data_IF_391904999299
#
_entry.id   IF_391904999299
#
_cell.length_a   1.000
_cell.length_b   1.000
_cell.length_c   1.000
_cell.angle_alpha   90.00
_cell.angle_beta   90.00
_cell.angle_gamma   90.00
#
_symmetry.space_group_name_H-M   'P 1'
#
loop_
_entity.id
_entity.type
_entity.pdbx_description
1 polymer ?
#
# COMPACT_ATOMS: atom_id res chain seq x y z
N UNK A 1 11.35 -17.54 4.06
CA UNK A 1 11.26 -16.21 4.47
C UNK A 1 10.17 -16.45 6.02
N UNK A 2 8.74 -16.56 6.06
CA UNK A 2 8.18 -16.19 7.53
C UNK A 2 8.64 -18.05 8.65
N UNK A 3 8.52 -19.12 7.23
CA UNK A 3 9.48 -20.37 8.63
C UNK A 3 10.68 -19.78 9.35
N UNK A 4 11.58 -19.68 8.12
CA UNK A 4 12.73 -19.13 8.85
C UNK A 4 13.07 -17.71 10.07
N UNK A 5 11.97 -17.31 9.75
CA UNK A 5 11.81 -16.11 10.84
C UNK A 5 10.79 -16.37 12.03
N UNK A 6 10.48 -17.52 11.57
CA UNK A 6 9.70 -18.13 13.25
C UNK A 6 8.68 -17.71 13.07
N UNK A 7 7.97 -17.23 12.37
CA UNK A 7 6.82 -16.24 12.35
C UNK A 7 6.62 -14.67 12.17
N UNK A 8 7.36 -13.88 12.58
CA UNK A 8 8.18 -13.07 12.92
C UNK A 8 7.96 -11.95 11.15
N UNK A 9 7.00 -11.19 11.02
CA UNK A 9 6.57 -10.55 9.60
C UNK A 9 7.99 -9.66 9.03
N UNK A 10 8.32 -8.95 9.95
CA UNK A 10 9.18 -7.80 9.60
C UNK A 10 10.32 -8.57 9.12
N UNK A 11 11.03 -9.45 10.03
CA UNK A 11 12.12 -9.95 9.69
C UNK A 11 11.88 -10.95 8.61
N UNK A 12 11.08 -11.81 8.08
CA UNK A 12 10.55 -12.40 6.83
C UNK A 12 10.39 -11.49 5.63
N UNK A 13 9.91 -10.14 5.56
CA UNK A 13 9.96 -9.15 5.16
C UNK A 13 11.29 -8.25 4.52
N UNK A 14 12.32 -8.47 5.59
CA UNK A 14 13.60 -8.18 5.59
C UNK A 14 14.31 -9.89 4.74
N UNK A 15 14.70 -10.80 5.29
CA UNK A 15 15.21 -11.95 4.36
C UNK A 15 14.47 -11.62 3.09
N UNK A 16 13.46 -11.64 2.34
CA UNK A 16 12.77 -11.92 1.29
C UNK A 16 13.85 -10.66 0.59
N UNK A 17 13.85 -9.58 0.85
CA UNK A 17 14.08 -7.84 0.60
C UNK A 17 15.60 -8.31 -0.16
N UNK A 18 16.28 -8.65 1.04
CA UNK A 18 17.72 -8.89 0.90
C UNK A 18 17.73 -10.05 -0.41
N UNK A 19 17.47 -11.08 0.04
CA UNK A 19 17.37 -11.96 -1.57
C UNK A 19 17.56 -11.79 -2.62
N UNK A 20 16.53 -10.49 -2.92
CA UNK A 20 15.80 -9.96 -3.95
C UNK A 20 17.23 -9.27 -4.31
N UNK A 21 18.46 -8.96 -3.48
CA UNK A 21 19.45 -8.66 -4.33
C UNK A 21 20.08 -9.39 -4.68
N UNK A 22 20.51 -10.55 -4.69
CA UNK A 22 21.26 -11.68 -5.26
C UNK A 22 20.70 -11.68 -6.14
N UNK A 23 19.21 -11.65 -7.00
CA UNK A 23 19.05 -12.15 -8.06
C UNK A 23 19.31 -11.15 -9.45
N UNK A 24 19.29 -11.71 -10.51
CA UNK A 24 19.24 -10.53 -11.32
C UNK A 24 17.92 -10.29 -12.29
N UNK A 25 18.55 -8.81 -12.95
CA UNK A 25 16.68 -8.24 -13.10
C UNK A 25 17.06 -8.71 -14.54
N UNK A 26 15.86 -9.53 -14.94
CA UNK A 26 16.09 -9.63 -16.50
C UNK A 26 15.33 -8.84 -17.58
N UNK A 27 14.39 -7.96 -16.73
CA UNK A 27 13.71 -7.15 -17.23
C UNK A 27 12.67 -6.23 -16.55
N UNK A 28 11.06 -5.82 -17.07
CA UNK A 28 10.30 -5.40 -16.50
C UNK A 28 8.97 -5.86 -17.67
N UNK A 29 7.88 -6.62 -16.73
CA UNK A 29 6.67 -6.79 -17.54
C UNK A 29 6.10 -5.56 -18.12
N UNK A 30 5.72 -6.34 -19.37
CA UNK A 30 4.49 -5.16 -19.79
C UNK A 30 3.50 -4.33 -18.43
N UNK A 31 2.69 -3.52 -18.63
CA UNK A 31 2.01 -3.02 -17.51
C UNK A 31 0.83 -4.27 -16.84
N UNK A 32 0.50 -4.46 -15.85
CA UNK A 32 -1.04 -5.07 -15.49
C UNK A 32 -1.87 -4.53 -16.22
N UNK A 33 -2.83 -5.44 -16.96
CA UNK A 33 -4.10 -5.64 -17.48
C UNK A 33 -5.15 -6.01 -16.79
N UNK A 34 -5.26 -4.89 -15.05
CA UNK A 34 -5.84 -5.44 -14.12
C UNK A 34 -7.53 -5.62 -14.53
N UNK A 35 -8.10 -4.83 -15.52
CA UNK A 35 -9.40 -4.38 -16.58
C UNK A 35 -9.79 -6.37 -16.88
N UNK A 36 -8.81 -6.87 -17.24
CA UNK A 36 -8.98 -8.45 -17.48
C UNK A 36 -8.90 -9.49 -16.49
N UNK A 37 -8.66 -9.02 -15.39
CA UNK A 37 -8.32 -9.64 -13.71
C UNK A 37 -9.23 -10.88 -13.89
N UNK A 38 -9.18 -12.41 -14.36
CA UNK A 38 -10.01 -13.28 -13.17
C UNK A 38 -10.44 -12.86 -12.12
N UNK A 39 -11.48 -12.05 -12.06
CA UNK A 39 -11.77 -11.90 -10.49
C UNK A 39 -12.33 -12.86 -9.89
N UNK A 40 -12.15 -13.26 -8.44
CA UNK A 40 -12.35 -14.45 -7.80
C UNK A 40 -13.00 -13.49 -6.35
N UNK A 41 -12.94 -12.19 -5.99
CA UNK A 41 -13.35 -11.27 -5.49
C UNK A 41 -13.92 -10.00 -5.87
N UNK A 42 -14.72 -9.40 -5.49
CA UNK A 42 -15.29 -7.56 -6.07
C UNK A 42 -16.23 -7.06 -5.59
N UNK A 43 -15.67 -6.35 -4.88
CA UNK A 43 -17.23 -5.37 -4.39
C UNK A 43 -16.75 -3.83 -4.55
N UNK A 44 -18.07 -3.62 -4.27
CA UNK A 44 -18.02 -1.94 -4.28
C UNK A 44 -19.01 -1.45 -3.08
N UNK A 45 -18.60 -0.47 -2.58
CA UNK A 45 -19.69 0.52 -1.50
C UNK A 45 -20.81 1.41 -1.74
N UNK A 46 -19.71 2.17 -3.11
CA UNK A 46 -20.53 3.15 -3.69
C UNK A 46 -21.93 3.08 -4.88
N UNK A 47 -22.21 1.81 -5.14
CA UNK A 47 -23.33 1.04 -5.95
C UNK A 47 -23.71 -0.22 -5.54
N UNK A 48 -25.05 -0.14 -5.08
CA UNK A 48 -25.85 -1.22 -4.72
C UNK A 48 -25.87 -2.95 -5.21
N UNK A 49 -26.21 -2.53 -7.12
CA UNK A 49 -25.69 -3.31 -7.95
C UNK A 49 -24.79 -2.86 -8.95
N UNK A 50 -24.09 -3.97 -9.32
CA UNK A 50 -22.74 -3.57 -10.58
C UNK A 50 -23.25 -4.28 -11.44
N UNK A 51 -22.68 -3.95 -12.67
CA UNK A 51 -22.40 -4.89 -13.88
C UNK A 51 -21.22 -6.16 -13.37
N UNK A 52 -21.87 -7.28 -13.73
CA UNK A 52 -21.16 -8.32 -13.41
C UNK A 52 -21.56 -8.71 -11.37
N UNK A 53 -22.23 -8.18 -10.86
CA UNK A 53 -22.50 -8.14 -9.95
C UNK A 53 -21.70 -7.87 -8.48
N UNK A 54 -21.90 -8.07 -7.40
CA UNK A 54 -21.02 -7.97 -6.07
C UNK A 54 -20.38 -9.38 -5.74
N UNK A 55 -19.32 -9.82 -5.98
CA UNK A 55 -18.66 -11.28 -5.57
C UNK A 55 -17.96 -11.05 -4.51
N UNK A 56 -18.55 -11.76 -3.52
CA UNK A 56 -17.79 -11.20 -2.18
C UNK A 56 -16.56 -12.40 -1.99
N UNK A 57 -16.42 -13.66 -2.65
CA UNK A 57 -15.10 -14.26 -2.89
C UNK A 57 -14.75 -14.87 -1.43
N UNK A 58 -13.09 -15.15 -0.94
CA UNK A 58 -12.88 -16.20 -0.20
C UNK A 58 -12.55 -14.61 0.94
N UNK A 59 -13.94 -14.51 1.89
CA UNK A 59 -13.44 -13.18 2.95
C UNK A 59 -13.70 -13.80 4.44
N UNK A 60 -13.15 -13.09 5.26
CA UNK A 60 -13.29 -12.85 6.57
C UNK A 60 -14.80 -11.77 7.24
N UNK A 61 -15.23 -10.98 5.98
CA UNK A 61 -16.12 -9.39 6.55
C UNK A 61 -16.68 -10.04 7.21
N UNK A 62 -17.44 -10.99 7.11
CA UNK A 62 -19.00 -11.32 7.84
C UNK A 62 -18.62 -12.72 8.98
N UNK A 63 -17.64 -12.40 9.26
CA UNK A 63 -17.07 -13.93 10.28
C UNK A 63 -17.62 -13.38 11.61
N UNK A 64 -17.98 -14.11 12.80
CA UNK A 64 -17.77 -13.99 13.86
C UNK A 64 -16.24 -13.83 14.13
N UNK A 65 -15.93 -13.17 15.09
CA UNK A 65 -14.96 -13.04 15.97
C UNK A 65 -14.32 -13.70 17.00
N UNK A 66 -14.54 -15.17 17.43
CA UNK A 66 -14.38 -16.06 18.24
C UNK A 66 -13.15 -17.09 17.56
N UNK A 67 -12.63 -17.56 18.54
CA UNK A 67 -11.76 -18.36 18.57
C UNK A 67 -12.00 -19.52 18.41
N UNK A 68 -11.39 -20.76 17.14
CA UNK A 68 -11.94 -21.80 16.71
C UNK A 68 -11.16 -22.72 17.68
N UNK A 69 -11.22 -23.68 18.66
CA UNK A 69 -10.49 -24.18 19.26
C UNK A 69 -10.74 -25.74 18.47
N UNK A 70 -11.84 -25.92 17.62
CA UNK A 70 -11.59 -27.29 16.88
C UNK A 70 -10.02 -27.30 16.22
N UNK A 71 -9.69 -25.95 15.57
CA UNK A 71 -8.47 -25.93 14.85
C UNK A 71 -7.22 -26.70 15.29
N UNK A 72 -7.41 -26.74 16.99
CA UNK A 72 -5.66 -27.48 17.40
C UNK A 72 -6.14 -28.96 17.60
N UNK A 73 -7.92 -29.60 17.54
CA UNK A 73 -8.07 -30.90 17.64
C UNK A 73 -8.21 -31.73 16.11
N UNK A 74 -9.06 -30.84 15.69
CA UNK A 74 -9.43 -31.45 14.32
C UNK A 74 -8.49 -31.27 13.03
N UNK A 75 -8.05 -32.25 12.72
CA UNK A 75 -7.21 -32.13 11.10
C UNK A 75 -8.27 -32.73 10.17
N UNK A 76 -9.51 -32.26 10.06
CA UNK A 76 -10.11 -32.34 9.38
C UNK A 76 -10.37 -31.11 7.98
N UNK A 77 -9.93 -31.23 7.08
CA UNK A 77 -10.31 -30.36 6.01
C UNK A 77 -11.52 -29.85 5.63
N UNK A 78 -12.09 -28.55 5.31
CA UNK A 78 -13.77 -27.79 5.17
C UNK A 78 -13.99 -28.94 4.01
N UNK A 79 -15.35 -29.39 3.68
CA UNK A 79 -16.12 -29.50 3.04
C UNK A 79 -15.86 -28.34 1.81
N UNK A 80 -15.57 -29.31 0.30
CA UNK A 80 -15.79 -28.28 -0.87
C UNK A 80 -16.86 -27.18 -0.98
N UNK A 81 -16.20 -25.75 -1.10
CA UNK A 81 -17.79 -24.86 -1.37
C UNK A 81 -18.46 -25.48 -2.38
N UNK A 82 -19.43 -24.73 -2.17
CA UNK A 82 -20.63 -25.43 -3.66
C UNK A 82 -20.47 -24.60 -4.86
N UNK A 83 -20.19 -25.10 -5.91
CA UNK A 83 -20.01 -24.43 -7.19
C UNK A 83 -21.31 -23.75 -7.83
N UNK A 84 -20.69 -22.70 -8.43
CA UNK A 84 -21.97 -21.80 -9.10
C UNK A 84 -21.81 -21.71 -10.53
N UNK A 85 -22.64 -21.34 -11.04
CA UNK A 85 -22.55 -21.14 -12.32
C UNK A 85 -21.46 -20.37 -12.73
N UNK A 86 -20.60 -20.46 -13.50
CA UNK A 86 -19.63 -19.48 -13.99
C UNK A 86 -20.38 -18.76 -15.41
N UNK A 87 -20.82 -16.76 -14.64
CA UNK A 87 -21.43 -15.66 -15.82
C UNK A 87 -20.02 -15.26 -16.36
N UNK A 88 -20.08 -15.32 -17.49
CA UNK A 88 -19.33 -14.44 -18.63
C UNK A 88 -19.62 -12.96 -18.83
N UNK A 89 -20.00 -12.38 -17.26
CA UNK A 89 -20.21 -11.14 -17.32
C UNK A 89 -19.30 -10.17 -17.30
N UNK A 90 -18.80 -8.71 -18.12
CA UNK A 90 -18.27 -8.11 -17.88
C UNK A 90 -18.37 -7.21 -16.49
N UNK A 91 -17.14 -6.94 -16.20
CA UNK A 91 -17.01 -6.34 -15.14
C UNK A 91 -16.14 -5.14 -15.16
N UNK A 92 -16.59 -3.93 -15.42
CA UNK A 92 -15.61 -3.05 -15.89
C UNK A 92 -15.55 -1.99 -14.58
N UNK A 93 -14.87 -1.74 -14.09
CA UNK A 93 -14.29 -0.78 -13.00
C UNK A 93 -15.00 0.41 -12.61
N UNK A 94 -15.60 0.40 -11.29
CA UNK A 94 -16.66 1.38 -11.03
C UNK A 94 -15.99 2.74 -11.53
N UNK A 95 -14.48 3.04 -11.47
CA UNK A 95 -14.11 4.34 -11.59
C UNK A 95 -13.99 5.12 -13.63
N UNK A 96 -14.48 3.46 -13.86
CA UNK A 96 -14.56 3.72 -15.43
C UNK A 96 -15.96 4.10 -15.77
N UNK A 97 -16.67 3.15 -15.03
CA UNK A 97 -18.34 3.89 -14.96
C UNK A 97 -18.56 5.33 -14.23
N UNK A 98 -17.76 5.57 -13.63
CA UNK A 98 -17.93 7.41 -13.05
C UNK A 98 -17.02 8.27 -13.74
N UNK A 99 -16.24 7.74 -14.72
CA UNK A 99 -15.38 8.32 -15.98
C UNK A 99 -16.51 8.52 -17.30
N UNK A 100 -17.54 7.99 -17.08
CA UNK A 100 -18.39 8.01 -18.99
C UNK A 100 -19.40 8.61 -18.57
N UNK A 101 -19.35 8.98 -17.13
CA UNK A 101 -20.91 10.07 -16.45
C UNK A 101 -20.15 11.21 -16.32
N UNK A 102 -18.92 11.45 -16.72
CA UNK A 102 -18.07 12.84 -16.39
C UNK A 102 -17.86 12.78 -14.60
N UNK A 103 -18.30 12.27 -14.13
CA UNK A 103 -18.52 12.32 -12.37
C UNK A 103 -16.72 12.19 -11.94
N UNK A 104 -16.21 11.71 -12.79
CA UNK A 104 -14.33 11.50 -12.57
C UNK A 104 -13.72 11.68 -13.47
N UNK A 105 -12.53 13.05 -13.74
CA UNK A 105 -11.48 12.44 -14.41
C UNK A 105 -10.97 11.50 -14.56
N UNK A 106 -10.74 10.89 -16.20
CA UNK A 106 -9.52 9.11 -16.33
C UNK A 106 -8.52 9.53 -15.67
N UNK A 107 -7.70 8.79 -15.60
CA UNK A 107 -6.51 8.77 -15.84
C UNK A 107 -5.43 8.94 -16.90
N UNK A 108 -4.43 9.98 -16.90
CA UNK A 108 -3.77 9.98 -17.91
C UNK A 108 -2.92 8.84 -18.20
N UNK A 109 -3.35 8.02 -19.25
CA UNK A 109 -2.20 6.89 -20.42
C UNK A 109 -0.60 7.93 -20.38
N UNK A 110 -0.07 7.48 -19.74
CA UNK A 110 1.37 8.07 -19.86
C UNK A 110 2.38 6.68 -20.09
N UNK A 111 3.08 6.88 -21.17
CA UNK A 111 4.27 5.84 -21.33
C UNK A 111 5.58 5.83 -21.19
N UNK A 112 5.51 7.36 -20.62
CA UNK A 112 7.00 7.24 -19.76
C UNK A 112 7.63 6.21 -18.79
N UNK A 113 8.52 5.90 -18.73
CA UNK A 113 9.44 5.08 -17.61
C UNK A 113 9.27 5.41 -16.40
N UNK A 114 8.20 4.86 -15.39
CA UNK A 114 8.48 5.28 -14.41
C UNK A 114 9.88 5.81 -13.36
N UNK A 115 9.38 6.01 -12.44
CA UNK A 115 10.90 5.90 -11.65
C UNK A 115 11.41 4.40 -10.95
N UNK A 116 12.74 4.43 -10.21
CA UNK A 116 12.84 3.06 -9.36
C UNK A 116 13.51 3.35 -8.18
N UNK A 117 12.73 3.32 -7.47
CA UNK A 117 13.48 3.51 -5.83
C UNK A 117 14.21 2.34 -5.12
N UNK A 118 14.34 1.45 -6.39
CA UNK A 118 15.51 0.49 -5.85
C UNK A 118 16.44 0.65 -6.56
N UNK A 119 16.47 1.38 -7.34
CA UNK A 119 17.85 2.22 -8.25
C UNK A 119 18.23 3.32 -7.92
N UNK A 120 17.19 4.13 -7.39
CA UNK A 120 17.63 5.42 -7.40
C UNK A 120 17.28 6.38 -6.23
N UNK A 121 17.51 7.07 -5.34
CA UNK A 121 17.39 7.19 -4.18
C UNK A 121 16.73 8.63 -4.04
N UNK A 122 15.40 8.36 -3.47
CA UNK A 122 13.82 8.83 -3.17
C UNK A 122 14.56 10.40 -2.88
N UNK A 123 13.75 11.79 -3.60
CA UNK A 123 14.16 12.55 -3.53
C UNK A 123 12.39 13.45 -3.14
N UNK A 124 12.68 14.46 -2.49
CA UNK A 124 11.04 15.70 -2.41
C UNK A 124 10.67 16.89 -3.32
N UNK A 125 9.93 16.66 -3.99
CA UNK A 125 8.75 16.66 -3.78
C UNK A 125 8.98 14.94 -4.89
N UNK A 126 8.32 13.99 -4.47
CA UNK A 126 8.14 12.71 -5.58
C UNK A 126 7.26 12.34 -6.09
N UNK A 127 6.91 11.91 -7.30
CA UNK A 127 5.84 11.80 -8.41
C UNK A 127 5.19 11.03 -7.93
N UNK A 128 4.09 10.27 -8.31
CA UNK A 128 3.13 9.88 -8.08
C UNK A 128 3.34 8.10 -8.23
N UNK A 129 4.13 7.61 -9.11
CA UNK A 129 4.50 6.76 -9.51
C UNK A 129 5.82 6.25 -8.42
N UNK A 130 6.41 7.11 -7.95
CA UNK A 130 7.33 6.67 -6.67
C UNK A 130 6.62 6.40 -5.56
N UNK A 131 5.72 7.48 -4.99
CA UNK A 131 4.95 7.33 -4.16
C UNK A 131 4.14 5.98 -3.81
N UNK A 132 3.44 5.50 -5.19
CA UNK A 132 3.09 4.32 -5.11
C UNK A 132 3.72 3.40 -4.80
N UNK A 133 5.20 3.61 -5.26
CA UNK A 133 6.29 2.07 -5.40
C UNK A 133 6.50 2.35 -3.77
N UNK A 134 6.41 3.36 -3.27
CA UNK A 134 6.89 3.55 -1.69
C UNK A 134 5.98 2.46 -1.01
N UNK A 135 5.01 3.16 -1.11
CA UNK A 135 3.40 2.22 -0.52
C UNK A 135 3.50 1.03 -0.75
N UNK A 136 3.38 0.87 -1.58
CA UNK A 136 3.59 -1.02 -2.09
C UNK A 136 4.59 -1.76 -1.29
N UNK A 137 5.65 -1.00 -1.00
CA UNK A 137 6.63 -1.36 0.42
C UNK A 137 6.53 -1.10 1.13
N UNK A 138 5.88 -0.34 2.30
CA UNK A 138 5.43 0.27 2.93
C UNK A 138 4.96 -0.76 4.37
N UNK A 139 5.04 -0.26 5.16
CA UNK A 139 4.28 -0.86 6.36
C UNK A 139 3.24 -0.93 6.82
N UNK A 140 2.09 -1.81 6.49
CA UNK A 140 0.38 -2.21 6.42
C UNK A 140 0.34 -1.45 7.72
N UNK A 141 0.74 -1.68 9.13
CA UNK A 141 0.60 -0.91 10.15
C UNK A 141 0.14 0.68 10.37
N UNK A 142 1.51 1.07 9.96
CA UNK A 142 1.95 2.24 9.82
C UNK A 142 0.88 2.93 8.78
N UNK A 143 0.57 2.26 7.40
CA UNK A 143 -0.04 3.03 6.55
C UNK A 143 -1.51 2.66 6.85
N UNK A 144 -1.44 2.31 7.63
CA UNK A 144 -3.05 2.10 8.04
C UNK A 144 -3.79 3.21 9.19
N UNK A 145 -2.64 3.25 10.33
CA UNK A 145 -2.69 3.89 11.07
C UNK A 145 -2.78 5.83 10.62
N UNK A 146 -1.89 6.11 9.33
CA UNK A 146 -2.18 7.31 8.89
C UNK A 146 -3.71 7.23 8.04
N UNK A 147 -3.98 6.22 7.09
CA UNK A 147 -5.43 6.36 6.30
C UNK A 147 -6.50 6.38 7.48
N UNK A 148 -6.11 5.55 8.85
CA UNK A 148 -7.35 5.64 9.87
C UNK A 148 -7.36 7.85 10.20
N UNK A 149 -5.95 8.20 10.51
CA UNK A 149 -6.08 9.29 11.05
C UNK A 149 -6.85 10.12 10.05
N UNK A 150 -6.93 10.27 8.69
CA UNK A 150 -7.66 10.77 7.68
C UNK A 150 -9.00 10.93 8.03
N UNK A 151 -9.28 9.68 8.42
CA UNK A 151 -10.87 9.64 8.59
C UNK A 151 -11.53 10.02 9.92
N UNK A 152 -10.11 9.72 10.68
CA UNK A 152 -10.67 10.97 12.15
C UNK A 152 -10.61 12.63 12.19
N UNK A 153 -10.57 13.21 10.56
CA UNK A 153 -10.99 14.68 10.58
C UNK A 153 -8.99 15.12 10.11
N UNK A 154 -7.94 14.54 10.37
CA UNK A 154 -6.60 15.03 9.37
C UNK A 154 -6.35 14.78 8.65
N UNK A 155 -6.53 15.61 7.74
CA UNK A 155 -6.45 16.16 6.43
C UNK A 155 -7.79 16.21 5.47
N UNK A 156 -8.83 16.25 6.29
CA UNK A 156 -10.57 16.12 5.83
C UNK A 156 -10.42 15.81 4.64
N UNK A 157 -10.34 13.74 4.50
CA UNK A 157 -11.08 13.05 3.10
C UNK A 157 -12.15 12.50 4.01
N UNK A 158 -13.16 12.18 2.61
CA UNK A 158 -14.19 11.61 2.74
C UNK A 158 -13.73 10.52 2.11
N UNK A 159 -13.43 9.43 2.58
CA UNK A 159 -13.02 7.92 1.39
C UNK A 159 -14.65 7.17 1.44
N UNK A 160 -14.67 6.34 0.09
CA UNK A 160 -15.58 5.79 -0.71
C UNK A 160 -15.20 4.68 -1.03
N UNK A 161 -15.34 3.22 -0.41
CA UNK A 161 -14.86 2.09 -1.26
C UNK A 161 -15.46 2.01 -3.12
N UNK A 162 -14.62 2.76 -3.52
CA UNK A 162 -15.11 2.38 -5.13
C UNK A 162 -15.44 1.10 -6.01
N UNK A 163 -14.65 0.57 -5.69
CA UNK A 163 -14.22 -0.71 -5.90
C UNK A 163 -12.85 -1.75 -5.48
N UNK A 164 -12.88 -2.78 -4.48
CA UNK A 164 -12.39 -4.15 -4.35
C UNK A 164 -12.15 -4.89 -5.61
N UNK A 165 -11.27 -5.31 -5.71
CA UNK A 165 -11.16 -6.87 -6.91
C UNK A 165 -9.87 -7.10 -6.56
N UNK A 166 -10.10 -8.67 -6.52
CA UNK A 166 -8.73 -9.64 -6.19
C UNK A 166 -9.17 -10.67 -6.88
N UNK A 167 -8.10 -11.26 -7.85
CA UNK A 167 -8.08 -12.26 -8.73
C UNK A 167 -6.92 -12.72 -9.61
N UNK A 168 -6.41 -13.14 -10.70
CA UNK A 168 -5.54 -13.45 -11.24
C UNK A 168 -5.20 -12.43 -12.73
N UNK A 169 -3.96 -11.97 -12.40
CA UNK A 169 -3.84 -11.41 -13.53
C UNK A 169 -2.06 -11.92 -14.74
N UNK A 170 -2.65 -11.65 -15.75
CA UNK A 170 -1.21 -12.01 -16.89
C UNK A 170 -0.39 -11.19 -16.96
N UNK A 171 0.78 -12.22 -16.85
CA UNK A 171 1.88 -11.10 -16.71
C UNK A 171 2.94 -11.60 -17.81
N UNK A 172 2.90 -10.33 -18.74
CA UNK A 172 3.47 -10.22 -20.08
C UNK A 172 4.75 -9.81 -19.85
N UNK A 173 5.50 -10.38 -20.90
CA UNK A 173 7.08 -9.54 -21.02
C UNK A 173 7.29 -10.01 -22.31
N UNK A 174 8.17 -8.61 -22.91
CA UNK A 174 8.44 -8.45 -24.32
C UNK A 174 10.53 -8.93 -24.55
N UNK A 175 11.06 -10.23 -24.34
CA UNK A 175 12.03 -10.40 -24.74
C UNK A 175 12.57 -9.43 -25.55
N UNK A 176 14.06 -9.02 -25.73
CA UNK A 176 14.40 -8.34 -26.55
C UNK A 176 15.60 -9.66 -28.23
N UNK A 177 15.25 -10.46 -27.73
CA UNK A 177 15.66 -11.73 -28.71
C UNK A 177 14.64 -12.62 -29.29
N UNK A 178 13.52 -11.71 -28.90
CA UNK A 178 11.89 -12.55 -29.87
C UNK A 178 11.29 -11.22 -30.73
N UNK A 179 11.20 -9.79 -29.67
CA UNK A 179 10.46 -8.75 -30.09
C UNK A 179 9.36 -9.17 -30.36
N UNK A 180 8.75 -9.97 -29.12
CA UNK A 180 7.22 -10.33 -29.33
C UNK A 180 6.57 -10.53 -27.71
N UNK A 181 5.26 -10.21 -27.44
CA UNK A 181 4.97 -10.66 -26.03
C UNK A 181 4.81 -11.70 -26.27
N UNK A 182 5.37 -12.72 -24.92
CA UNK A 182 4.72 -13.53 -24.06
C UNK A 182 4.00 -13.50 -22.55
N UNK A 183 3.56 -14.88 -22.54
CA UNK A 183 3.06 -14.86 -21.13
C UNK A 183 4.32 -15.77 -20.18
N UNK A 184 4.24 -14.96 -19.34
CA UNK A 184 5.36 -15.73 -18.05
C UNK A 184 4.04 -16.47 -16.91
N UNK A 185 3.13 -15.95 -17.05
CA UNK A 185 2.36 -17.01 -15.80
C UNK A 185 1.14 -15.72 -15.66
N UNK A 186 0.91 -15.99 -14.40
CA UNK A 186 -0.15 -14.89 -13.73
C UNK A 186 0.32 -14.88 -12.15
N UNK A 187 -0.28 -13.83 -11.71
CA UNK A 187 0.09 -13.26 -10.44
C UNK A 187 -1.61 -13.07 -9.94
N UNK A 188 -1.73 -13.56 -8.33
CA UNK A 188 -2.92 -12.90 -7.75
C UNK A 188 -2.67 -11.36 -7.23
N UNK A 189 -3.45 -10.59 -7.43
CA UNK A 189 -3.34 -9.05 -7.04
C UNK A 189 -4.72 -8.69 -6.34
N UNK A 190 -4.65 -7.68 -5.63
CA UNK A 190 -5.47 -7.10 -4.96
C UNK A 190 -5.77 -5.63 -4.89
N UNK A 191 -6.87 -5.12 -6.33
CA UNK A 191 -6.72 -3.75 -6.55
C UNK A 191 -8.03 -3.08 -5.52
N UNK A 192 -7.62 -1.46 -5.58
CA UNK A 192 -8.24 -1.31 -4.30
C UNK A 192 -8.43 0.55 -4.81
N UNK A 193 -9.24 0.53 -5.32
CA UNK A 193 -9.35 2.09 -5.51
C UNK A 193 -10.74 3.08 -4.91
N UNK A 194 -10.58 3.86 -4.26
CA UNK A 194 -11.14 4.63 -3.43
C UNK A 194 -11.53 5.97 -4.35
N UNK A 195 -12.82 6.23 -4.24
CA UNK A 195 -13.36 7.70 -4.48
C UNK A 195 -13.75 8.32 -3.35
N UNK A 196 -12.99 9.64 -3.12
CA UNK A 196 -13.02 11.13 -2.55
C UNK A 196 -13.72 11.88 -2.69
N UNK A 197 -14.12 12.92 -1.46
CA UNK A 197 -14.49 14.10 -1.81
C UNK A 197 -14.50 14.95 -3.27
N UNK A 198 -15.30 15.65 -3.78
CA UNK A 198 -15.22 16.12 -5.26
C UNK A 198 -14.28 17.67 -5.11
N UNK A 199 -13.49 17.63 -5.89
CA UNK A 199 -12.67 19.05 -6.09
C UNK A 199 -13.42 19.89 -7.36
N UNK A 200 -13.36 21.01 -7.63
CA UNK A 200 -14.11 21.62 -8.53
C UNK A 200 -13.60 23.21 -8.37
N UNK A 201 -13.21 23.67 -10.05
CA UNK A 201 -12.60 25.25 -9.94
C UNK A 201 -14.13 25.71 -10.59
N UNK A 202 -13.53 27.27 -11.13
CA UNK A 202 -14.58 28.08 -12.03
C UNK A 202 -14.19 27.57 -13.25
N UNK A 203 -13.42 26.92 -13.59
CA UNK A 203 -12.84 26.04 -14.93
C UNK A 203 -13.20 25.09 -15.10
N UNK A 204 -13.33 23.95 -13.93
CA UNK A 204 -13.73 22.69 -14.10
C UNK A 204 -14.87 21.92 -13.30
N UNK A 205 -15.48 21.24 -13.75
CA UNK A 205 -16.54 20.97 -12.90
C UNK A 205 -16.33 19.64 -11.72
N UNK A 206 -17.55 19.69 -10.73
CA UNK A 206 -17.03 19.25 -9.65
C UNK A 206 -16.71 17.64 -10.05
N UNK A 207 -15.87 16.95 -9.89
CA UNK A 207 -15.96 16.10 -9.80
C UNK A 207 -15.06 14.77 -8.71
N UNK A 208 -15.42 13.97 -8.39
CA UNK A 208 -14.70 12.99 -7.43
C UNK A 208 -13.32 12.91 -7.82
N UNK A 209 -12.48 13.16 -6.68
CA UNK A 209 -10.83 12.61 -6.69
C UNK A 209 -10.83 11.14 -6.48
N UNK A 210 -10.06 10.48 -6.24
CA UNK A 210 -9.48 8.80 -6.62
C UNK A 210 -8.15 8.63 -5.51
N UNK A 211 -7.98 7.88 -5.07
CA UNK A 211 -7.05 7.32 -4.36
C UNK A 211 -6.82 5.48 -4.67
N UNK A 212 -5.27 5.23 -5.26
CA UNK A 212 -5.21 3.68 -5.54
C UNK A 212 -4.24 3.31 -4.69
N UNK A 213 -4.36 2.09 -4.65
CA UNK A 213 -3.60 0.71 -3.84
C UNK A 213 -3.34 -0.46 -4.38
N UNK A 214 -2.09 -1.24 -4.86
CA UNK A 214 -2.15 -2.55 -5.52
C UNK A 214 -1.64 -3.67 -4.79
N UNK A 215 -1.79 -4.57 -4.20
CA UNK A 215 -0.82 -5.40 -3.67
C UNK A 215 -0.99 -6.62 -4.03
N UNK A 216 0.12 -7.75 -4.14
CA UNK A 216 0.23 -9.03 -4.37
C UNK A 216 -0.98 -9.75 -2.96
N UNK A 217 -1.85 -11.09 -3.72
CA UNK A 217 -2.51 -11.77 -2.80
C UNK A 217 -3.76 -10.90 -2.62
N UNK A 218 -4.21 -11.47 -1.14
CA UNK A 218 -5.50 -10.65 -0.66
C UNK A 218 -5.44 -10.00 0.28
N UNK A 219 -4.53 -8.78 0.23
CA UNK A 219 -4.26 -8.33 1.56
C UNK A 219 -5.19 -6.88 1.18
N UNK A 220 -6.38 -7.03 0.95
CA UNK A 220 -7.55 -5.82 1.01
C UNK A 220 -6.94 -4.76 2.05
N UNK A 221 -6.64 -4.74 3.24
CA UNK A 221 -6.23 -3.58 4.05
C UNK A 221 -5.42 -2.79 3.53
N UNK A 222 -4.03 -3.75 3.73
CA UNK A 222 -3.03 -3.13 2.61
C UNK A 222 -3.01 -1.91 1.32
N UNK A 223 -4.09 -2.58 0.64
CA UNK A 223 -4.55 -1.61 -0.25
C UNK A 223 -5.17 -0.72 -0.07
N UNK A 224 -6.06 -0.79 0.50
CA UNK A 224 -7.31 0.34 1.72
C UNK A 224 -6.27 1.15 2.03
N UNK A 225 -5.49 1.27 2.97
CA UNK A 225 -4.44 1.90 3.16
C UNK A 225 -3.41 2.49 2.11
N UNK A 226 -3.28 1.83 1.41
CA UNK A 226 -2.16 2.35 0.13
C UNK A 226 -2.84 3.64 -0.32
N UNK A 227 -4.45 3.19 -0.87
CA UNK A 227 -5.45 3.95 -1.59
C UNK A 227 -5.71 5.20 -0.71
N UNK A 228 -5.95 5.28 0.60
CA UNK A 228 -6.01 6.51 1.67
C UNK A 228 -4.77 7.30 1.67
N UNK A 229 -3.88 6.67 1.37
CA UNK A 229 -2.22 7.56 1.99
C UNK A 229 -1.95 8.06 0.78
N UNK A 230 -2.27 7.16 -1.01
CA UNK A 230 -1.66 7.57 -2.06
C UNK A 230 -3.02 8.99 -2.34
N UNK A 231 -4.05 8.90 -1.97
CA UNK A 231 -4.89 10.46 -2.02
C UNK A 231 -4.57 11.44 -1.27
N UNK A 232 -4.14 10.94 -0.02
CA UNK A 232 -3.71 12.23 0.90
C UNK A 232 -1.99 12.89 0.33
N UNK A 233 -1.25 12.08 -0.14
CA UNK A 233 -0.30 12.47 -0.61
C UNK A 233 -0.64 13.14 -2.03
N UNK A 234 -1.73 13.21 -2.18
CA UNK A 234 -2.41 14.76 -3.94
C UNK A 234 -2.09 15.88 -3.15
N UNK A 235 -2.35 15.93 -1.96
CA UNK A 235 -2.37 17.05 -1.35
C UNK A 235 -1.92 18.69 -2.17
N UNK A 236 -1.21 18.54 -2.69
CA UNK A 236 -0.54 19.52 -3.54
C UNK A 236 -0.81 19.55 -5.00
N UNK A 237 -1.63 18.09 -5.67
CA UNK A 237 -1.61 18.08 -7.08
C UNK A 237 -3.20 18.61 -7.06
N UNK A 238 -4.03 18.97 -5.88
CA UNK A 238 -5.20 19.05 -5.73
C UNK A 238 -5.52 20.04 -5.26
N UNK A 239 -4.52 21.11 -4.59
CA UNK A 239 -4.55 22.48 -4.31
C UNK A 239 -5.06 22.53 -2.60
N UNK A 240 -4.73 21.30 -2.17
CA UNK A 240 -5.08 21.50 -0.87
C UNK A 240 -4.35 21.65 0.21
N UNK A 241 -4.50 22.28 1.70
CA UNK A 241 -3.75 22.89 2.18
C UNK A 241 -2.75 21.32 3.32
N UNK A 242 -1.97 21.24 3.27
CA UNK A 242 -0.93 19.82 4.31
C UNK A 242 -0.74 20.71 5.28
N UNK A 243 -2.23 20.14 6.05
CA UNK A 243 -2.22 19.94 7.58
C UNK A 243 -2.01 18.28 8.55
N UNK A 244 -2.07 17.45 7.81
CA UNK A 244 -1.77 16.59 8.70
C UNK A 244 -0.70 15.94 8.06
N UNK A 245 -0.08 15.09 8.83
CA UNK A 245 1.41 13.90 8.73
C UNK A 245 1.11 12.78 7.61
N UNK A 246 -0.37 12.31 7.72
CA UNK A 246 -0.47 11.65 5.86
C UNK A 246 -0.87 12.33 4.78
N UNK A 247 -0.45 13.88 4.66
CA UNK A 247 -0.44 14.55 3.52
C UNK A 247 1.11 14.99 3.34
N UNK A 248 1.69 14.94 4.24
CA UNK A 248 3.38 15.40 4.31
C UNK A 248 4.42 14.57 3.37
N UNK A 249 4.63 14.48 2.25
CA UNK A 249 5.39 13.40 1.11
C UNK A 249 6.44 12.81 2.66
N UNK A 250 7.45 14.12 2.95
CA UNK A 250 8.36 13.52 3.43
C UNK A 250 8.60 12.58 4.46
N UNK A 251 7.34 13.35 5.51
CA UNK A 251 7.47 12.44 6.76
C UNK A 251 6.59 10.97 6.39
N UNK A 252 5.89 10.88 5.76
CA UNK A 252 5.32 9.37 4.95
C UNK A 252 6.38 8.09 4.33
N UNK A 253 6.75 9.36 3.72
CA UNK A 253 7.92 7.97 2.68
C UNK A 253 9.21 7.57 3.25
N UNK A 254 9.50 8.62 3.80
CA UNK A 254 10.82 8.56 5.11
C UNK A 254 10.52 7.49 6.07
N UNK A 255 9.21 7.31 6.31
CA UNK A 255 9.11 6.31 8.03
C UNK A 255 8.04 5.36 7.64
N UNK A 256 7.67 5.06 6.12
CA UNK A 256 6.79 3.91 5.81
C UNK A 256 7.38 2.72 5.75
N UNK A 257 8.77 2.47 5.20
CA UNK A 257 9.56 1.09 4.64
C UNK A 257 9.59 0.81 5.93
N UNK A 258 10.02 -0.53 6.77
CA UNK A 258 9.72 -1.26 8.13
C UNK A 258 11.37 -1.74 8.01
N UNK A 259 12.06 -2.18 6.89
CA UNK A 259 12.54 -2.85 6.56
C UNK A 259 13.93 -1.77 6.96
N UNK A 260 13.56 -0.63 6.58
CA UNK A 260 14.64 0.64 7.25
C UNK A 260 14.47 0.85 8.83
N UNK A 261 12.91 1.38 9.24
CA UNK A 261 12.25 1.47 10.52
C UNK A 261 13.35 0.77 11.63
N UNK A 262 13.14 -0.62 11.05
CA UNK A 262 13.49 -1.82 11.99
C UNK A 262 15.34 -2.39 12.21
N UNK A 263 15.49 -1.71 10.85
CA UNK A 263 16.95 -1.85 11.15
C UNK A 263 17.73 -0.70 12.16
N UNK A 264 16.83 0.52 11.81
CA UNK A 264 17.25 1.91 12.76
C UNK A 264 16.69 1.86 14.18
N UNK A 265 15.75 1.30 14.30
CA UNK A 265 15.76 1.41 15.61
C UNK A 265 16.30 0.03 16.19
N UNK A 266 16.82 -1.15 16.04
CA UNK A 266 17.02 -2.17 16.61
C UNK A 266 18.24 -1.96 16.90
N UNK A 267 19.52 -1.03 16.00
CA UNK A 267 20.56 -1.06 16.14
C UNK A 267 20.85 -0.38 17.57
N UNK A 268 20.00 0.41 18.09
CA UNK A 268 20.45 0.74 19.42
C UNK A 268 20.77 -0.50 20.36
N UNK A 269 20.14 -1.71 20.07
CA UNK A 269 20.90 -2.77 21.03
C UNK A 269 22.69 -3.27 20.92
N UNK A 270 23.18 -2.10 19.85
CA UNK A 270 24.95 -2.39 19.67
C UNK A 270 25.66 -1.91 20.66
N UNK A 271 26.82 -1.77 20.69
CA UNK A 271 27.28 -1.61 22.06
C UNK A 271 27.64 0.44 21.17
N UNK A 272 27.26 1.34 21.95
CA UNK A 272 27.15 2.77 22.12
C UNK A 272 27.89 3.32 23.11
N UNK A 273 28.29 2.67 24.13
CA UNK A 273 29.41 2.98 24.92
C UNK A 273 30.26 4.33 24.92
N UNK A 274 30.91 4.33 23.69
CA UNK A 274 31.57 5.10 23.37
C UNK A 274 30.83 6.69 23.36
N UNK A 275 29.83 6.94 22.22
CA UNK A 275 28.87 8.40 22.40
C UNK A 275 28.32 8.63 23.92
N UNK A 276 27.88 7.39 24.66
CA UNK A 276 27.30 7.43 25.99
C UNK A 276 28.64 7.38 27.33
N UNK A 277 30.03 7.67 26.56
CA UNK A 277 30.85 8.25 27.64
C UNK A 277 31.19 10.30 28.17
N UNK A 278 31.27 10.11 26.45
CA UNK A 278 31.04 11.67 26.14
C UNK A 278 29.79 12.42 26.92
N UNK A 279 28.74 12.00 26.46
CA UNK A 279 26.93 12.61 27.32
C UNK A 279 27.46 12.36 28.84
N UNK A 280 28.19 11.52 29.29
CA UNK A 280 28.49 10.88 31.11
C UNK A 280 29.48 12.09 31.51
N UNK A 281 30.62 12.39 30.58
CA UNK A 281 31.30 13.20 30.95
C UNK A 281 30.59 14.64 31.22
N UNK A 282 30.08 15.70 30.12
CA UNK A 282 29.66 16.29 29.96
C UNK A 282 28.18 16.39 30.89
N UNK A 283 27.81 15.42 31.14
CA UNK A 283 26.52 15.54 32.53
C UNK A 283 27.48 15.66 33.96
N UNK A 284 28.60 15.16 34.28
CA UNK A 284 29.33 15.20 35.14
C UNK A 284 29.97 16.51 35.43
N UNK A 285 30.58 17.31 34.41
CA UNK A 285 30.80 18.62 34.14
C UNK A 285 29.95 19.63 34.33
N UNK A 286 28.67 19.42 34.19
CA UNK A 286 27.78 19.99 34.30
C UNK A 286 27.53 20.35 36.23
N UNK A 287 27.35 18.75 36.66
CA UNK A 287 27.63 18.97 38.17
C UNK A 287 28.25 19.32 39.11
N UNK A 288 29.58 19.65 38.53
CA UNK A 288 30.81 20.44 38.64
C UNK A 288 30.54 21.44 39.26
N UNK A 289 29.95 22.12 37.96
CA UNK A 289 29.72 23.39 37.38
C UNK A 289 28.38 23.97 38.70
N UNK A 290 27.55 23.74 38.83
CA UNK A 290 26.28 23.96 39.67
C UNK A 290 26.78 23.24 40.99
N UNK A 291 27.82 22.83 41.55
CA UNK A 291 28.36 22.22 43.02
C UNK A 291 28.94 23.38 43.27
N UNK A 292 30.28 24.15 42.33
CA UNK A 292 31.07 25.21 42.93
C UNK A 292 30.18 26.28 43.04
N UNK A 293 28.69 26.83 41.72
CA UNK A 293 28.19 27.87 41.93
C UNK A 293 27.44 28.19 43.46
N UNK A 294 27.24 26.75 43.81
CA UNK A 294 26.40 26.60 45.30
C UNK A 294 26.67 26.82 46.29
N UNK A 295 28.08 26.97 45.86
CA UNK A 295 29.04 26.94 47.48
C UNK A 295 29.80 28.39 47.50
N UNK A 296 29.86 29.02 46.25
CA UNK A 296 29.99 30.75 46.11
C UNK A 296 28.84 31.19 46.38
#
# INVERSE_FOLDING_TARGET
AIKQARGDLIEAAFLLRAYRTTLSRFGASAPLETGAMRIRRRISATYKELPGGQVLGPTTDYTHRLLDFALAAENTPPPPAPRGRAEDARMPRVTGILAREGLMAPEPASEAEPGDLTREPLAFPADRPLRLQALARGDEGFLLALGYSTQRGYGNAHPFVGEIRMGAVTLEFTPPELGFPIELGEITVTECQMVNQFAGSKTEPAQFTRGYGLVFGHGERKAMAMALVDRSLRAEELGEAIDAPAQTQEFVLSHCDNVEATGFVEHLKLPHYVDFQSELEKIRELRATTVREAAE
#
